data_IF_308424117775
#
_entry.id   IF_308424117775
#
_cell.length_a   1.000
_cell.length_b   1.000
_cell.length_c   1.000
_cell.angle_alpha   90.00
_cell.angle_beta   90.00
_cell.angle_gamma   90.00
#
_symmetry.space_group_name_H-M   'P 1'
#
loop_
_entity.id
_entity.type
_entity.pdbx_description
1 polymer ?
#
# COMPACT_ATOMS: atom_id res chain seq x y z
N UNK A 1 -53.06 9.51 -3.71
CA UNK A 1 -53.17 10.69 -4.48
C UNK A 1 -51.63 11.58 -4.53
N UNK A 2 -50.94 11.11 -5.99
CA UNK A 2 -50.87 11.87 -7.05
C UNK A 2 -50.52 14.23 -6.87
N UNK A 3 -49.61 14.21 -7.05
CA UNK A 3 -48.28 14.16 -8.10
C UNK A 3 -47.70 14.97 -7.87
N UNK A 4 -46.35 15.33 -8.26
CA UNK A 4 -45.89 15.85 -9.36
C UNK A 4 -44.66 15.32 -9.81
N UNK A 5 -44.60 15.08 -11.36
CA UNK A 5 -43.18 15.39 -12.14
C UNK A 5 -42.47 16.86 -12.30
N UNK A 6 -41.45 17.20 -12.32
CA UNK A 6 -40.23 17.75 -13.17
C UNK A 6 -38.84 17.21 -13.45
N UNK A 7 -38.77 17.11 -15.10
CA UNK A 7 -37.79 16.91 -15.53
C UNK A 7 -37.13 18.31 -15.69
N UNK A 8 -35.82 18.40 -15.60
CA UNK A 8 -35.16 19.62 -16.67
C UNK A 8 -34.37 19.02 -17.70
N UNK A 9 -34.87 19.17 -18.62
CA UNK A 9 -34.02 18.66 -19.88
C UNK A 9 -33.59 19.92 -21.28
N UNK A 10 -32.28 20.14 -21.05
CA UNK A 10 -32.01 21.36 -22.33
C UNK A 10 -30.06 20.37 -22.16
N UNK A 11 -29.87 19.70 -23.49
CA UNK A 11 -29.63 19.91 -24.98
C UNK A 11 -28.66 21.13 -25.17
N UNK A 12 -27.37 20.36 -25.40
CA UNK A 12 -26.29 20.45 -26.89
C UNK A 12 -26.49 22.03 -27.16
N UNK A 13 -25.55 22.04 -28.21
CA UNK A 13 -24.35 21.40 -28.99
C UNK A 13 -22.95 21.45 -28.86
N UNK A 14 -21.56 20.49 -29.58
CA UNK A 14 -21.57 20.89 -31.29
C UNK A 14 -19.87 21.43 -31.06
N UNK A 15 -18.86 20.57 -31.88
CA UNK A 15 -17.73 21.43 -32.88
C UNK A 15 -16.36 20.31 -32.25
N UNK A 16 -16.02 19.14 -32.95
CA UNK A 16 -16.10 18.79 -34.38
C UNK A 16 -14.30 19.06 -34.38
N UNK A 17 -13.70 18.04 -34.70
CA UNK A 17 -12.18 17.91 -35.70
C UNK A 17 -11.06 18.96 -35.53
N UNK A 18 -10.06 18.26 -35.09
CA UNK A 18 -9.30 17.79 -36.87
C UNK A 18 -7.92 17.27 -36.49
N UNK A 19 -7.55 15.79 -36.75
CA UNK A 19 -6.69 15.58 -37.37
C UNK A 19 -6.01 16.43 -38.56
N UNK A 20 -4.06 16.25 -38.17
CA UNK A 20 -3.55 16.41 -39.54
C UNK A 20 -2.93 16.00 -39.88
N UNK A 21 -3.03 14.66 -40.66
CA UNK A 21 -1.49 14.09 -41.69
C UNK A 21 -1.48 15.34 -42.74
N UNK A 22 -0.22 15.19 -42.83
CA UNK A 22 0.85 15.65 -44.55
C UNK A 22 1.78 14.90 -44.64
N UNK A 23 2.52 14.77 -45.87
CA UNK A 23 3.44 13.72 -46.32
C UNK A 23 4.64 14.24 -47.03
N UNK A 24 5.39 13.08 -48.01
CA UNK A 24 6.42 12.96 -47.50
C UNK A 24 7.59 13.41 -48.64
N UNK A 25 8.79 13.77 -48.63
CA UNK A 25 9.76 13.60 -49.72
C UNK A 25 11.03 13.16 -49.24
N UNK A 26 12.09 13.18 -50.17
CA UNK A 26 12.47 12.12 -51.02
C UNK A 26 13.94 11.12 -51.19
N UNK A 27 14.06 10.03 -51.07
CA UNK A 27 14.93 8.93 -51.12
C UNK A 27 16.11 9.35 -52.43
N UNK A 28 16.95 8.77 -52.08
CA UNK A 28 17.96 8.85 -53.24
C UNK A 28 19.69 8.50 -52.01
N UNK A 29 20.41 7.83 -52.21
CA UNK A 29 21.11 7.12 -53.23
C UNK A 29 22.53 6.77 -52.75
N UNK A 30 22.94 5.80 -52.06
CA UNK A 30 23.84 4.65 -52.47
C UNK A 30 25.04 4.77 -52.14
N UNK A 31 25.92 3.29 -51.69
CA UNK A 31 27.07 2.86 -51.25
C UNK A 31 27.90 3.40 -50.43
N UNK A 32 28.34 2.12 -49.55
CA UNK A 32 29.41 1.21 -49.76
C UNK A 32 30.69 2.15 -48.81
N UNK A 33 31.07 1.27 -47.66
CA UNK A 33 32.25 0.63 -47.09
C UNK A 33 33.75 1.73 -46.31
N UNK A 34 33.77 2.02 -45.23
CA UNK A 34 34.96 2.01 -44.82
C UNK A 34 34.82 1.87 -43.05
N UNK A 35 35.08 0.94 -42.37
CA UNK A 35 35.66 0.89 -41.02
C UNK A 35 36.76 1.40 -41.19
N UNK A 36 37.46 2.69 -39.93
CA UNK A 36 38.14 2.03 -38.92
C UNK A 36 38.09 2.61 -37.48
N UNK A 37 38.44 1.29 -37.25
CA UNK A 37 37.68 1.56 -35.23
C UNK A 37 38.92 2.43 -34.68
N UNK A 38 38.14 3.45 -34.00
CA UNK A 38 38.74 4.50 -32.53
C UNK A 38 37.99 4.30 -31.57
N UNK A 39 38.37 3.95 -30.77
CA UNK A 39 38.14 3.65 -29.29
C UNK A 39 38.08 5.13 -28.76
N UNK A 40 36.82 5.19 -28.38
CA UNK A 40 36.42 6.76 -27.26
C UNK A 40 37.48 6.26 -25.71
N UNK A 41 38.44 6.52 -25.81
CA UNK A 41 39.15 6.40 -24.07
C UNK A 41 38.23 7.16 -23.44
N UNK A 42 36.96 6.38 -22.81
CA UNK A 42 36.61 6.91 -21.61
C UNK A 42 37.25 6.57 -20.57
N UNK A 43 38.03 7.58 -19.98
CA UNK A 43 38.94 7.90 -19.02
C UNK A 43 38.14 7.41 -17.54
N UNK A 44 38.20 6.06 -17.72
CA UNK A 44 37.62 5.83 -16.30
C UNK A 44 38.44 4.94 -15.42
N UNK A 45 39.27 5.36 -14.48
CA UNK A 45 39.79 4.53 -13.51
C UNK A 45 38.87 3.53 -13.22
N UNK A 46 39.42 1.92 -12.59
CA UNK A 46 38.89 1.33 -12.32
C UNK A 46 39.10 1.15 -10.65
N UNK A 47 37.81 1.89 -10.47
CA UNK A 47 37.69 2.82 -8.45
C UNK A 47 36.85 3.65 -8.26
N UNK A 48 36.28 4.53 -9.64
CA UNK A 48 35.45 5.56 -9.60
C UNK A 48 34.32 4.77 -8.52
N UNK A 49 34.08 4.73 -7.15
CA UNK A 49 32.96 5.01 -6.69
C UNK A 49 31.74 5.57 -6.85
N UNK A 50 30.42 4.84 -7.20
CA UNK A 50 29.12 5.54 -7.83
C UNK A 50 29.00 6.45 -6.26
N UNK A 51 28.24 7.38 -6.23
CA UNK A 51 27.74 8.37 -5.54
C UNK A 51 26.88 7.27 -4.55
N UNK A 52 27.26 6.88 -3.43
CA UNK A 52 25.70 5.85 -2.88
C UNK A 52 24.61 5.88 -3.76
N UNK A 53 24.34 4.36 -4.43
CA UNK A 53 23.10 3.67 -4.62
C UNK A 53 22.50 3.80 -2.96
N UNK A 54 22.11 4.83 -2.23
CA UNK A 54 21.06 4.42 -1.23
C UNK A 54 20.67 2.53 -1.40
N UNK A 55 21.16 2.23 -0.44
CA UNK A 55 20.96 0.74 -0.43
C UNK A 55 19.17 0.83 -0.41
N UNK A 56 18.48 -0.14 -1.54
CA UNK A 56 17.24 -0.16 -1.34
C UNK A 56 17.37 -1.58 0.07
N UNK A 57 16.98 -0.77 1.32
CA UNK A 57 16.98 -2.16 2.28
C UNK A 57 16.09 -3.58 1.33
N UNK A 58 16.62 -4.74 1.36
CA UNK A 58 16.24 -5.64 0.26
C UNK A 58 15.14 -6.27 1.73
N UNK A 59 13.90 -6.58 1.44
CA UNK A 59 13.46 -7.23 2.32
C UNK A 59 13.84 -8.56 2.63
N UNK A 60 14.61 -9.04 3.62
CA UNK A 60 15.16 -10.50 3.82
C UNK A 60 14.23 -12.07 3.77
N UNK A 61 13.43 -11.70 4.43
CA UNK A 61 11.88 -12.54 4.84
C UNK A 61 12.10 -12.87 5.98
N UNK A 62 12.71 -12.01 6.45
CA UNK A 62 12.73 -11.10 8.39
C UNK A 62 12.44 -10.13 8.77
N UNK A 63 11.55 -9.96 9.50
CA UNK A 63 10.95 -8.41 10.33
C UNK A 63 12.27 -8.16 11.61
N UNK A 64 12.75 -7.67 11.93
CA UNK A 64 13.61 -7.35 13.32
C UNK A 64 12.05 -6.93 14.45
N UNK A 65 12.54 -7.28 15.48
CA UNK A 65 12.09 -7.14 16.38
C UNK A 65 12.39 -6.07 17.15
N UNK A 66 13.14 -5.01 16.63
CA UNK A 66 13.82 -3.73 16.90
C UNK A 66 12.88 -2.91 16.31
N UNK A 67 11.72 -2.20 17.44
CA UNK A 67 10.74 -1.46 17.01
C UNK A 67 11.44 -0.46 15.55
N UNK A 68 12.57 0.59 15.79
CA UNK A 68 13.62 1.71 15.03
C UNK A 68 13.11 0.66 13.22
N UNK A 69 14.22 -0.78 13.76
CA UNK A 69 14.58 -1.86 12.36
C UNK A 69 13.35 -1.80 11.68
N UNK A 70 12.19 -2.48 12.68
CA UNK A 70 11.05 -3.54 11.86
C UNK A 70 9.94 -2.20 10.85
N UNK A 71 9.65 -1.21 11.37
CA UNK A 71 9.35 0.11 10.47
C UNK A 71 10.30 0.10 9.28
N UNK A 72 11.33 -0.02 9.16
CA UNK A 72 12.02 0.15 8.05
C UNK A 72 12.19 -1.29 6.77
N UNK A 73 12.27 -2.55 7.71
CA UNK A 73 11.98 -3.74 7.26
C UNK A 73 10.37 -3.71 6.15
N UNK A 74 9.09 -3.58 7.14
CA UNK A 74 7.82 -3.57 6.93
C UNK A 74 8.22 -2.83 5.08
N UNK A 75 8.58 -1.13 5.28
CA UNK A 75 8.53 -0.52 4.19
C UNK A 75 9.25 -0.96 3.11
N UNK A 76 10.71 -1.81 3.18
CA UNK A 76 10.95 -2.74 1.67
C UNK A 76 10.25 -4.26 1.64
N UNK A 77 9.84 -4.62 2.57
CA UNK A 77 8.95 -5.85 2.32
C UNK A 77 7.55 -5.55 1.41
N UNK A 78 6.87 -4.08 1.66
CA UNK A 78 5.78 -3.80 1.06
C UNK A 78 6.13 -2.97 -0.36
N UNK A 79 7.43 -2.23 -0.13
CA UNK A 79 7.50 -1.97 -1.88
C UNK A 79 8.03 -3.60 -2.67
N UNK A 80 8.38 -4.38 -2.35
CA UNK A 80 9.22 -5.39 -2.72
C UNK A 80 7.41 -6.38 -3.43
N UNK A 81 6.68 -5.95 -2.91
CA UNK A 81 5.28 -6.39 -3.39
C UNK A 81 4.98 -5.79 -5.09
N UNK A 82 5.74 -5.05 -5.10
CA UNK A 82 5.34 -4.28 -6.21
C UNK A 82 4.27 -3.56 -6.52
N UNK A 83 3.17 -3.61 -5.86
CA UNK A 83 1.98 -2.99 -5.46
C UNK A 83 1.89 -1.74 -5.17
N UNK A 84 1.12 -0.45 -5.92
CA UNK A 84 1.22 0.28 -5.32
C UNK A 84 0.40 1.19 -3.99
N UNK A 85 -0.57 0.20 -3.84
CA UNK A 85 -1.53 0.13 -2.42
C UNK A 85 -0.60 -0.21 -1.49
N UNK A 86 0.17 -1.36 -1.68
CA UNK A 86 0.83 -1.38 -0.47
C UNK A 86 2.15 -0.41 -0.26
N UNK A 87 2.81 -0.18 -1.26
CA UNK A 87 3.86 1.28 -1.02
C UNK A 87 3.08 2.44 -0.44
N UNK A 88 2.30 2.43 -0.85
CA UNK A 88 1.63 3.56 0.19
C UNK A 88 1.30 3.63 1.38
N UNK A 89 0.58 2.22 1.68
CA UNK A 89 0.59 1.61 3.68
C UNK A 89 1.69 1.75 3.78
N UNK A 90 3.01 1.32 3.02
CA UNK A 90 3.86 1.06 3.58
C UNK A 90 4.87 2.48 4.62
N UNK A 91 4.43 3.59 4.08
CA UNK A 91 4.45 5.18 3.74
C UNK A 91 3.92 5.37 4.72
N UNK A 92 2.32 5.24 4.74
CA UNK A 92 1.39 5.61 5.88
C UNK A 92 1.68 5.20 7.36
N UNK A 93 1.94 4.33 7.20
CA UNK A 93 2.41 3.37 8.85
C UNK A 93 3.96 3.81 8.80
N UNK A 94 5.07 4.16 8.34
CA UNK A 94 6.17 4.32 8.71
C UNK A 94 6.06 6.22 9.28
N UNK A 95 5.12 6.85 8.46
CA UNK A 95 4.32 8.19 9.30
C UNK A 95 3.88 8.00 10.68
N UNK A 96 2.84 6.77 10.68
CA UNK A 96 2.02 6.59 12.28
C UNK A 96 3.29 6.24 12.76
N UNK A 97 4.47 5.73 12.65
CA UNK A 97 5.38 5.36 13.65
C UNK A 97 6.24 6.67 14.29
N UNK A 98 6.41 7.12 13.13
CA UNK A 98 7.39 8.61 14.16
C UNK A 98 6.18 9.63 14.26
N UNK A 99 4.86 9.88 14.10
CA UNK A 99 4.36 10.29 15.09
C UNK A 99 4.18 10.56 15.98
N UNK A 100 4.62 9.18 17.04
CA UNK A 100 4.23 8.44 18.51
C UNK A 100 2.81 8.61 18.62
N UNK A 101 2.11 8.39 17.39
CA UNK A 101 0.86 7.94 17.90
C UNK A 101 0.55 6.78 18.47
N UNK A 102 1.33 5.53 17.88
CA UNK A 102 1.38 4.32 18.72
C UNK A 102 2.86 4.18 20.63
N UNK A 103 1.72 3.56 21.01
CA UNK A 103 2.65 3.70 22.39
C UNK A 103 3.99 2.52 22.05
N UNK A 104 5.10 2.86 22.95
CA UNK A 104 6.02 1.85 22.78
C UNK A 104 5.83 0.35 22.79
N UNK A 105 4.73 0.43 23.53
CA UNK A 105 4.12 -1.32 24.00
C UNK A 105 3.26 -1.87 22.71
N UNK A 106 2.65 -0.69 22.02
CA UNK A 106 2.12 -1.13 20.99
C UNK A 106 2.74 -1.33 19.41
N UNK A 107 4.24 -0.63 19.85
CA UNK A 107 4.69 -0.58 18.10
C UNK A 107 5.76 -1.83 18.55
N UNK A 108 6.38 -2.43 20.04
CA UNK A 108 6.83 -3.78 19.86
C UNK A 108 5.47 -4.99 19.71
N UNK A 109 4.76 -5.29 19.84
CA UNK A 109 3.73 -6.13 19.67
C UNK A 109 3.01 -5.68 18.42
N UNK A 110 2.89 -4.77 17.51
CA UNK A 110 3.01 -4.57 16.33
C UNK A 110 4.06 -5.59 15.21
N UNK A 111 5.39 -5.28 15.96
CA UNK A 111 6.47 -5.82 15.50
C UNK A 111 6.31 -7.46 15.59
N UNK A 112 6.04 -7.89 17.12
CA UNK A 112 5.82 -8.91 17.36
C UNK A 112 5.10 -10.01 17.06
N UNK A 113 3.53 -9.68 16.86
CA UNK A 113 2.57 -10.19 16.00
C UNK A 113 2.69 -10.03 14.13
N UNK A 114 3.50 -9.33 13.70
CA UNK A 114 4.16 -9.74 12.11
C UNK A 114 4.88 -10.27 11.99
N UNK A 115 5.67 -10.82 12.81
CA UNK A 115 6.69 -11.94 12.86
C UNK A 115 6.08 -13.21 12.41
N UNK A 116 5.16 -13.35 13.78
CA UNK A 116 4.53 -14.51 14.07
C UNK A 116 3.57 -14.85 13.11
N UNK A 117 2.96 -14.26 12.40
CA UNK A 117 1.97 -13.86 10.89
C UNK A 117 2.78 -14.87 9.77
N UNK A 118 4.33 -14.13 10.04
CA UNK A 118 5.51 -14.12 8.73
C UNK A 118 5.79 -16.38 9.22
N UNK A 119 6.38 -16.52 10.28
CA UNK A 119 6.32 -17.67 10.84
C UNK A 119 4.93 -18.66 10.33
N UNK A 120 3.52 -17.98 10.44
CA UNK A 120 2.40 -18.82 10.26
C UNK A 120 2.61 -18.91 8.72
N UNK A 121 3.22 -18.33 7.56
CA UNK A 121 3.17 -18.32 6.61
C UNK A 121 2.02 -17.60 6.15
N UNK A 122 1.42 -16.22 6.55
CA UNK A 122 0.66 -15.01 6.00
C UNK A 122 1.55 -14.35 4.79
N UNK A 123 0.89 -14.00 3.98
CA UNK A 123 1.50 -13.28 2.77
C UNK A 123 1.95 -11.67 2.59
N UNK A 124 2.82 -10.70 2.50
CA UNK A 124 2.51 -9.34 2.33
C UNK A 124 1.92 -8.76 2.18
N UNK A 125 1.01 -9.41 1.02
CA UNK A 125 -0.27 -8.78 0.45
C UNK A 125 -1.25 -10.19 0.34
N UNK A 126 -2.66 -10.56 0.47
CA UNK A 126 -3.49 -9.77 1.47
C UNK A 126 -2.77 -9.73 2.79
N UNK A 127 -2.24 -10.21 3.36
CA UNK A 127 -2.58 -10.71 4.50
C UNK A 127 -2.03 -9.38 6.14
N UNK A 128 -0.57 -9.09 5.75
CA UNK A 128 0.21 -8.35 6.35
C UNK A 128 -0.05 -6.81 6.23
N UNK A 129 -0.41 -6.52 5.09
CA UNK A 129 -1.01 -5.31 4.55
C UNK A 129 -2.77 -4.95 4.80
N UNK A 130 -3.51 -5.87 5.32
CA UNK A 130 -4.83 -5.93 6.03
C UNK A 130 -4.28 -5.58 7.69
N UNK A 131 -3.33 -5.71 8.67
CA UNK A 131 -3.14 -5.85 9.60
C UNK A 131 -2.51 -4.42 9.67
N UNK A 132 -2.02 -3.75 9.17
CA UNK A 132 -1.03 -2.22 8.50
C UNK A 132 -2.08 -1.54 8.39
N UNK A 133 -3.19 -1.83 7.28
CA UNK A 133 -4.16 -1.41 7.01
C UNK A 133 -4.95 -1.32 8.57
N UNK A 134 -5.63 -2.00 9.41
CA UNK A 134 -6.27 -1.89 10.45
C UNK A 134 -5.60 -0.88 11.77
N UNK A 135 -4.48 -1.15 11.56
CA UNK A 135 -3.55 -0.07 12.56
C UNK A 135 -3.57 1.10 12.18
N UNK A 136 -3.45 1.47 11.07
CA UNK A 136 -3.29 2.59 10.25
C UNK A 136 -4.81 3.38 10.12
N UNK A 137 -5.84 2.63 9.79
CA UNK A 137 -7.31 3.20 9.97
C UNK A 137 -7.39 3.25 11.44
N UNK A 138 -7.43 2.57 12.54
CA UNK A 138 -7.64 2.37 13.68
C UNK A 138 -7.53 3.79 14.52
N UNK A 139 -5.74 3.94 14.42
CA UNK A 139 -5.59 5.67 14.76
C UNK A 139 -5.90 7.00 13.88
N UNK A 140 -5.80 6.98 12.47
CA UNK A 140 -6.30 8.03 11.75
C UNK A 140 -7.62 8.09 11.48
N UNK A 141 -8.34 7.39 11.05
CA UNK A 141 -10.36 7.44 10.49
C UNK A 141 -10.59 6.77 12.07
N UNK A 142 -10.61 5.76 12.53
CA UNK A 142 -11.38 5.46 13.47
C UNK A 142 -11.07 6.07 14.75
N UNK A 143 -10.04 6.93 15.12
CA UNK A 143 -9.35 7.21 15.75
C UNK A 143 -9.71 6.18 17.08
N UNK A 144 -8.75 5.38 17.31
CA UNK A 144 -9.17 4.28 18.39
C UNK A 144 -8.10 5.29 19.53
N UNK A 145 -8.43 4.83 21.18
CA UNK A 145 -8.24 4.98 21.95
C UNK A 145 -6.82 4.39 21.87
N UNK A 146 -6.11 4.20 23.34
CA UNK A 146 -4.86 3.60 23.15
C UNK A 146 -5.23 2.13 23.79
N UNK A 147 -5.86 2.17 24.68
CA UNK A 147 -6.95 1.20 25.21
C UNK A 147 -7.63 0.29 24.34
N UNK A 148 -8.24 0.83 23.14
CA UNK A 148 -8.94 0.15 22.37
C UNK A 148 -8.26 0.01 21.12
N UNK A 149 -6.80 0.21 20.77
CA UNK A 149 -5.91 -0.28 20.22
C UNK A 149 -5.20 -1.65 20.58
N UNK A 150 -5.03 -1.25 22.24
CA UNK A 150 -4.14 -2.70 23.10
C UNK A 150 -5.31 -3.89 23.04
N UNK A 151 -6.57 -3.80 23.13
CA UNK A 151 -7.78 -4.71 23.14
C UNK A 151 -7.28 -5.33 21.26
N UNK A 152 -7.70 -4.35 20.24
CA UNK A 152 -7.40 -4.83 18.82
C UNK A 152 -6.18 -6.09 19.06
N UNK A 153 -5.26 -5.37 18.94
CA UNK A 153 -3.46 -5.74 19.18
C UNK A 153 -3.84 -7.69 20.03
N UNK A 154 -4.27 -7.48 21.04
CA UNK A 154 -4.51 -8.61 22.23
C UNK A 154 -5.35 -9.36 21.13
N UNK A 155 -6.86 -9.17 20.57
CA UNK A 155 -7.70 -10.13 20.01
C UNK A 155 -6.93 -10.17 19.06
N UNK A 156 -6.31 -9.80 18.32
CA UNK A 156 -5.67 -10.44 17.05
C UNK A 156 -4.42 -11.45 17.46
N UNK A 157 -3.80 -11.36 18.52
CA UNK A 157 -2.89 -12.11 19.12
C UNK A 157 -3.48 -13.44 19.44
N UNK A 158 -4.21 -13.39 19.92
CA UNK A 158 -5.28 -14.69 20.27
C UNK A 158 -5.63 -15.72 19.18
N UNK A 159 -6.17 -15.00 18.28
CA UNK A 159 -6.65 -15.31 16.90
C UNK A 159 -5.09 -15.98 16.10
N UNK A 160 -4.17 -14.83 16.04
CA UNK A 160 -3.07 -15.24 15.31
C UNK A 160 -1.99 -16.73 16.31
N UNK A 161 -2.23 -16.92 17.56
CA UNK A 161 -1.94 -17.90 18.17
C UNK A 161 -2.66 -19.18 18.54
N UNK A 162 -4.30 -18.95 18.29
CA UNK A 162 -4.68 -20.04 19.01
C UNK A 162 -6.11 -20.47 17.70
N UNK A 163 -6.01 -19.70 16.24
CA UNK A 163 -7.15 -20.08 15.56
C UNK A 163 -6.26 -21.03 14.06
N UNK A 164 -7.06 -21.36 13.55
CA UNK A 164 -6.71 -21.90 11.99
C UNK A 164 -6.49 -20.44 11.10
N UNK A 165 -5.42 -20.68 10.50
CA UNK A 165 -4.68 -19.44 9.27
C UNK A 165 -6.06 -18.79 9.12
N UNK A 166 -7.16 -19.50 8.22
CA UNK A 166 -8.39 -18.80 7.57
C UNK A 166 -9.03 -18.35 8.15
N UNK A 167 -9.15 -18.51 9.57
CA UNK A 167 -10.34 -17.69 10.58
C UNK A 167 -9.66 -16.48 10.75
N UNK A 168 -8.65 -16.02 11.25
CA UNK A 168 -7.46 -15.35 11.14
C UNK A 168 -7.09 -14.15 10.21
N UNK A 169 -7.30 -15.04 8.74
CA UNK A 169 -7.19 -14.33 7.27
C UNK A 169 -8.75 -13.45 7.39
N UNK A 170 -9.88 -14.03 7.66
CA UNK A 170 -11.45 -13.35 7.73
C UNK A 170 -11.46 -12.19 9.05
N UNK A 171 -10.84 -12.25 10.22
CA UNK A 171 -10.44 -11.26 11.18
C UNK A 171 -9.83 -10.32 10.65
N UNK A 172 -8.55 -10.68 9.95
CA UNK A 172 -7.67 -9.22 9.50
C UNK A 172 -8.29 -8.39 8.50
N UNK A 173 -9.00 -9.20 7.25
CA UNK A 173 -9.86 -8.71 6.54
C UNK A 173 -11.19 -7.78 6.63
N UNK A 174 -11.59 -8.30 7.65
CA UNK A 174 -13.11 -7.78 8.18
C UNK A 174 -12.30 -6.37 8.96
N UNK A 175 -11.71 -6.48 10.02
CA UNK A 175 -10.73 -5.39 10.82
C UNK A 175 -10.68 -4.61 10.24
N UNK A 176 -9.51 -4.42 9.02
CA UNK A 176 -9.18 -3.50 8.28
C UNK A 176 -10.45 -2.55 7.54
N UNK A 177 -11.17 -3.57 7.05
CA UNK A 177 -12.33 -3.09 6.25
C UNK A 177 -13.18 -2.01 7.65
N UNK A 178 -13.62 -2.41 8.47
CA UNK A 178 -14.17 -1.89 9.70
C UNK A 178 -13.62 -0.24 10.09
N UNK A 179 -12.29 -0.63 10.24
CA UNK A 179 -11.66 0.71 10.72
C UNK A 179 -11.34 1.55 9.77
N UNK A 180 -11.43 1.26 8.35
CA UNK A 180 -10.75 2.09 7.36
C UNK A 180 -11.81 2.74 6.43
N UNK A 181 -13.22 2.02 7.25
CA UNK A 181 -14.51 3.01 6.15
C UNK A 181 -15.59 2.39 6.70
N UNK A 182 -15.84 2.23 8.20
CA UNK A 182 -16.90 1.81 8.75
C UNK A 182 -17.78 0.63 7.84
N UNK A 183 -17.33 -0.25 7.67
CA UNK A 183 -18.64 -1.01 7.00
C UNK A 183 -17.65 -2.94 6.62
N UNK A 184 -18.31 -3.80 7.00
CA UNK A 184 -18.23 -5.09 7.20
C UNK A 184 -18.37 -6.20 6.26
N UNK A 185 -19.16 -5.14 5.11
CA UNK A 185 -19.25 -5.50 4.09
C UNK A 185 -19.56 -4.45 3.17
N UNK A 186 -19.35 -4.67 1.50
CA UNK A 186 -19.50 -3.23 0.43
C UNK A 186 -19.35 -4.17 -0.83
N UNK A 187 -20.82 -3.89 -1.59
CA UNK A 187 -20.46 -4.42 -2.96
C UNK A 187 -21.27 -3.24 -3.79
N UNK A 188 -21.54 -2.76 -4.51
CA UNK A 188 -22.35 -1.89 -5.70
C UNK A 188 -23.87 -1.90 -5.73
N UNK A 189 -24.12 -2.94 -4.64
CA UNK A 189 -25.83 -3.36 -4.80
C UNK A 189 -26.33 -3.21 -3.08
N UNK A 190 -25.50 -4.02 -2.06
CA UNK A 190 -25.41 -3.85 -0.69
C UNK A 190 -23.97 -3.46 0.16
N UNK A 191 -24.66 -2.68 1.08
CA UNK A 191 -23.21 -2.40 2.66
C UNK A 191 -23.64 -2.41 3.58
N UNK A 192 -23.24 -3.29 4.53
CA UNK A 192 -23.37 -3.16 5.69
C UNK A 192 -22.52 -2.40 6.73
N UNK A 193 -22.94 -1.44 7.15
CA UNK A 193 -22.00 -0.68 8.30
C UNK A 193 -22.05 -1.28 9.34
N UNK A 194 -20.72 -0.88 10.21
CA UNK A 194 -21.05 -0.97 12.00
C UNK A 194 -21.43 0.15 12.22
N UNK A 195 -22.87 0.12 12.94
CA UNK A 195 -23.52 1.23 13.81
C UNK A 195 -22.68 1.28 14.67
N UNK A 196 -22.09 3.05 15.00
CA UNK A 196 -22.00 3.90 16.13
C UNK A 196 -23.13 3.39 17.00
N UNK A 197 -23.36 3.14 18.41
CA UNK A 197 -24.19 3.16 19.04
C UNK A 197 -23.62 4.38 20.07
N UNK A 198 -23.84 5.74 19.27
CA UNK A 198 -23.85 6.94 20.34
C UNK A 198 -24.66 6.68 21.16
N UNK A 199 -24.22 6.37 22.61
CA UNK A 199 -24.61 6.70 23.72
C UNK A 199 -24.26 7.78 24.43
N UNK A 200 -25.95 8.48 23.77
CA UNK A 200 -25.92 9.97 24.49
C UNK A 200 -26.25 9.77 25.70
#
# INVERSE_FOLDING_TARGET
MKRFFAAFFCCLPGLTGYAQTTPPIPAAGVKAAAKPATAPTDGRTAGAARPAQASVQRFTGHLSPDPAQFILDVNAMMVATGSVGAKALGEQLRQLWASNQLTSSQQMTIATLSEQMLVKKFRPVPHLAAFYSAVVGGKTKAKLSDAQMDQYLDALGQSVAKSPNLDTEKYLLTTARALNGGYLYRTGFSTLRVAELSLG
#
